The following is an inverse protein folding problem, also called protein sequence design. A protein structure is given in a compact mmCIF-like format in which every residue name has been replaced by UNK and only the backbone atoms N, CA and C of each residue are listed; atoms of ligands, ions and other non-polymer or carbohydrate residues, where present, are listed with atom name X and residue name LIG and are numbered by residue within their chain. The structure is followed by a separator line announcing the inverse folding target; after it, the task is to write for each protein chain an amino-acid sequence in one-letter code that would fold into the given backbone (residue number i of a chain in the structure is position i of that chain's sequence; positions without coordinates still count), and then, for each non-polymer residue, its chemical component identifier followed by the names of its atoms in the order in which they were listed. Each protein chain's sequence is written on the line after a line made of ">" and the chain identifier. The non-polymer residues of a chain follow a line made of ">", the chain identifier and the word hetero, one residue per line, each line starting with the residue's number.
data_IF_393174092859
#
_entry.id   IF_393174092859
#
_cell.length_a   1.000
_cell.length_b   1.000
_cell.length_c   1.000
_cell.angle_alpha   90.00
_cell.angle_beta   90.00
_cell.angle_gamma   90.00
#
_symmetry.space_group_name_H-M   'P 1'
#
loop_
_entity.id
_entity.type
_entity.pdbx_description
1 polymer ?
#
# COMPACT_ATOMS: atom_id res chain seq x y z
N UNK A 1 1.90 -36.48 10.98
CA UNK A 1 1.70 -36.26 9.32
C UNK A 1 1.84 -34.37 10.26
N UNK A 2 1.78 -33.60 9.14
CA UNK A 2 2.04 -32.52 9.50
C UNK A 2 1.07 -31.58 8.68
N UNK A 3 0.12 -30.63 9.39
CA UNK A 3 -0.65 -29.44 8.68
C UNK A 3 0.16 -29.05 7.52
N UNK A 4 0.17 -28.99 6.61
CA UNK A 4 0.58 -28.05 5.38
C UNK A 4 -0.87 -27.00 5.43
N UNK A 5 -0.07 -26.09 6.25
CA UNK A 5 -0.67 -24.84 6.41
C UNK A 5 -0.40 -24.18 4.98
N UNK A 6 -0.62 -23.82 4.23
CA UNK A 6 -1.42 -23.56 2.93
C UNK A 6 -1.98 -22.14 3.03
N UNK A 7 -1.19 -21.12 2.09
CA UNK A 7 -0.60 -19.56 2.23
C UNK A 7 -1.11 -18.99 1.31
N UNK A 8 -2.19 -17.97 2.00
CA UNK A 8 -2.97 -16.57 1.47
C UNK A 8 -2.16 -15.03 1.02
N UNK A 9 -1.64 -14.55 0.06
CA UNK A 9 -0.42 -13.14 -0.29
C UNK A 9 -1.22 -11.71 -1.06
N UNK A 10 -1.42 -10.91 -0.52
CA UNK A 10 -2.51 -9.39 -1.35
C UNK A 10 -1.83 -8.90 -2.54
N UNK A 11 -0.98 -8.97 -3.07
CA UNK A 11 -0.10 -8.73 -4.17
C UNK A 11 -0.63 -7.70 -5.32
N UNK A 12 -2.12 -7.88 -6.06
CA UNK A 12 -2.53 -6.52 -6.89
C UNK A 12 -2.75 -5.58 -6.21
N UNK A 13 -3.61 -5.74 -5.26
CA UNK A 13 -4.12 -4.42 -4.28
C UNK A 13 -3.70 -3.49 -3.80
N UNK A 14 -1.85 -4.58 -3.14
CA UNK A 14 -1.17 -3.75 -2.65
C UNK A 14 -0.47 -3.17 -3.43
N UNK A 15 0.13 -3.62 -4.73
CA UNK A 15 0.75 -2.62 -6.36
C UNK A 15 0.03 -1.17 -5.85
N UNK A 16 -1.28 -1.26 -6.29
CA UNK A 16 -2.00 -0.29 -6.57
C UNK A 16 -1.86 0.84 -5.26
N UNK A 17 -2.45 0.10 -3.80
CA UNK A 17 -2.21 1.13 -2.81
C UNK A 17 -1.01 1.62 -2.63
N UNK A 18 0.12 1.34 -2.16
CA UNK A 18 1.29 1.59 -2.61
C UNK A 18 1.94 2.57 -3.36
N UNK A 19 1.28 2.63 -4.75
CA UNK A 19 1.26 3.78 -5.64
C UNK A 19 0.69 5.02 -5.05
N UNK A 20 -1.02 4.76 -5.11
CA UNK A 20 -1.32 5.67 -3.85
C UNK A 20 -0.91 5.96 -2.70
N UNK A 21 0.27 6.11 -1.87
CA UNK A 21 0.62 5.88 -0.54
C UNK A 21 1.86 6.70 -1.34
N UNK A 22 2.56 6.06 -2.20
CA UNK A 22 3.73 7.58 -3.00
C UNK A 22 2.87 8.89 -3.50
N UNK A 23 1.94 8.74 -3.84
CA UNK A 23 1.36 10.17 -4.58
C UNK A 23 0.40 10.75 -3.33
N UNK A 24 0.39 10.16 -2.01
CA UNK A 24 0.05 10.61 -1.05
C UNK A 24 1.12 11.31 -0.22
N UNK A 25 2.25 10.68 0.02
CA UNK A 25 3.61 11.37 0.39
C UNK A 25 4.01 12.05 -0.37
N UNK A 26 3.75 12.34 -1.77
CA UNK A 26 4.38 13.47 -2.44
C UNK A 26 3.47 14.82 -2.46
N UNK A 27 2.23 14.53 -1.52
CA UNK A 27 1.32 15.63 -2.11
C UNK A 27 0.88 16.15 -0.33
N UNK A 28 1.20 15.23 0.53
CA UNK A 28 1.91 15.53 2.26
C UNK A 28 2.78 17.17 1.78
N UNK A 29 4.17 16.15 1.51
CA UNK A 29 5.77 17.01 1.29
C UNK A 29 5.55 17.79 0.34
N UNK A 30 4.28 18.24 -0.29
CA UNK A 30 4.14 19.62 -1.95
C UNK A 30 4.54 20.77 -1.38
N UNK A 31 4.61 21.58 -0.26
CA UNK A 31 5.89 22.55 0.29
C UNK A 31 7.34 22.40 0.01
N UNK A 32 8.25 20.99 0.89
CA UNK A 32 8.99 20.89 0.60
C UNK A 32 9.53 21.08 -0.54
N UNK A 33 8.83 19.91 -1.51
CA UNK A 33 9.29 19.34 -2.94
C UNK A 33 9.32 20.93 -4.18
N UNK A 34 8.79 21.42 -3.27
CA UNK A 34 8.55 23.23 -4.55
C UNK A 34 9.90 24.23 -3.90
N UNK A 35 10.22 24.07 -2.80
CA UNK A 35 11.87 24.29 -2.00
C UNK A 35 13.04 24.11 -3.11
N UNK A 36 13.02 22.82 -3.85
CA UNK A 36 13.93 22.75 -5.28
C UNK A 36 14.34 20.87 -4.47
N UNK A 37 15.97 20.49 -5.09
CA UNK A 37 16.35 19.31 -5.22
C UNK A 37 16.38 18.58 -4.03
N UNK A 38 16.58 19.43 -3.15
CA UNK A 38 16.89 19.06 -1.66
C UNK A 38 15.83 18.42 -0.97
N UNK A 39 14.63 19.21 -1.19
CA UNK A 39 13.32 18.95 -0.21
C UNK A 39 12.73 17.81 -0.99
N UNK A 40 12.99 16.76 -1.71
CA UNK A 40 12.40 15.89 -2.11
C UNK A 40 13.04 14.69 -1.30
N UNK A 41 14.43 14.75 -0.07
CA UNK A 41 15.04 13.19 -0.65
C UNK A 41 14.89 13.08 1.33
N UNK A 42 13.94 14.33 2.48
CA UNK A 42 13.37 13.56 3.47
C UNK A 42 12.09 13.08 3.09
N UNK A 43 11.20 13.28 2.30
CA UNK A 43 10.28 12.61 2.13
C UNK A 43 10.41 11.10 1.44
N UNK A 44 10.88 11.34 0.45
CA UNK A 44 11.66 10.09 -0.07
C UNK A 44 11.80 8.91 0.67
N UNK A 45 12.91 9.84 1.72
CA UNK A 45 13.56 8.78 2.94
C UNK A 45 12.38 8.37 4.13
N UNK A 46 11.59 9.28 4.05
CA UNK A 46 10.31 8.87 5.41
C UNK A 46 9.63 7.55 4.55
N UNK A 47 8.92 7.56 3.15
CA UNK A 47 8.48 6.49 2.22
C UNK A 47 9.32 5.52 2.21
N UNK A 48 10.33 5.30 2.47
CA UNK A 48 11.23 4.31 1.83
C UNK A 48 11.56 3.58 3.90
N UNK A 49 11.11 4.43 4.86
CA UNK A 49 11.37 3.62 5.94
C UNK A 49 9.96 3.35 6.39
N UNK A 50 8.76 3.63 5.91
CA UNK A 50 7.44 3.26 5.91
C UNK A 50 7.91 1.83 5.40
N UNK A 51 7.77 1.99 3.76
CA UNK A 51 8.17 0.30 3.08
C UNK A 51 8.88 -0.67 4.10
N UNK A 52 10.37 -0.29 4.75
CA UNK A 52 10.78 -1.05 4.64
C UNK A 52 11.05 -1.72 6.21
N UNK A 53 9.75 -0.67 7.15
CA UNK A 53 9.81 -0.92 8.65
C UNK A 53 8.36 -1.62 8.42
N UNK A 54 7.08 -0.82 7.76
CA UNK A 54 5.96 -1.17 7.89
C UNK A 54 5.35 -1.85 6.83
N UNK A 55 5.48 -1.47 5.88
CA UNK A 55 4.79 -1.92 4.53
C UNK A 55 5.16 -3.58 4.42
N UNK A 56 6.81 -3.29 3.88
CA UNK A 56 7.52 -4.15 3.38
C UNK A 56 7.22 -5.73 4.33
N UNK A 57 8.28 -5.92 5.50
CA UNK A 57 7.66 -6.66 6.67
C UNK A 57 6.54 -7.05 6.83
N UNK A 58 5.43 -6.73 7.01
CA UNK A 58 3.26 -6.71 6.71
C UNK A 58 3.55 -7.35 5.94
N UNK A 59 3.50 -7.15 4.72
CA UNK A 59 3.34 -7.98 3.46
C UNK A 59 4.16 -9.03 2.97
N UNK A 60 5.47 -9.16 3.95
CA UNK A 60 5.90 -10.88 3.61
C UNK A 60 6.15 -11.54 4.87
N UNK A 61 5.33 -10.89 6.10
CA UNK A 61 4.86 -11.65 7.09
C UNK A 61 4.05 -12.31 6.27
N UNK A 62 2.57 -11.45 5.73
CA UNK A 62 1.27 -11.79 5.01
C UNK A 62 2.06 -12.62 4.08
N UNK A 63 2.92 -12.93 3.33
CA UNK A 63 3.33 -13.53 1.93
C UNK A 63 4.05 -15.17 2.73
N UNK A 64 4.56 -14.38 4.06
CA UNK A 64 5.03 -16.23 4.24
C UNK A 64 4.23 -16.98 5.35
N UNK A 65 2.99 -16.13 5.95
CA UNK A 65 1.81 -17.21 6.50
C UNK A 65 0.81 -17.85 5.55
N UNK A 66 0.92 -16.67 4.28
CA UNK A 66 0.28 -16.49 3.02
C UNK A 66 0.24 -16.26 1.85
N UNK A 67 0.45 -16.70 0.44
CA UNK A 67 0.24 -16.98 -0.45
C UNK A 67 -0.87 -16.23 -1.43
N UNK A 68 -2.32 -17.05 -1.55
CA UNK A 68 -3.09 -17.88 -2.53
C UNK A 68 -4.31 -16.58 -2.82
N UNK A 69 -5.48 -16.28 -1.65
CA UNK A 69 -6.22 -15.15 -1.80
C UNK A 69 -6.59 -13.93 -1.94
N UNK A 70 -5.16 -13.74 -2.30
CA UNK A 70 -4.63 -12.78 -2.11
C UNK A 70 -3.90 -12.37 -3.44
N UNK A 71 -3.03 -13.48 -3.64
CA UNK A 71 -3.06 -13.48 -5.38
C UNK A 71 -4.61 -13.66 -6.06
N UNK A 72 -5.64 -13.08 -4.89
CA UNK A 72 -6.94 -12.94 -5.03
C UNK A 72 -7.53 -14.16 -6.29
N UNK A 73 -7.02 -15.71 -5.90
CA UNK A 73 -7.34 -16.80 -6.24
C UNK A 73 -7.14 -16.55 -7.57
N UNK A 74 -6.24 -15.62 -8.47
CA UNK A 74 -5.80 -15.63 -9.93
C UNK A 74 -5.18 -16.15 -10.13
N UNK A 75 -3.65 -16.77 -8.89
CA UNK A 75 -2.92 -17.78 -9.60
C UNK A 75 -2.79 -18.81 -8.43
N UNK A 76 -2.18 -19.94 -9.07
CA UNK A 76 -2.02 -21.66 -8.21
C UNK A 76 -0.58 -21.24 -7.59
N UNK A 77 -0.26 -20.65 -6.58
CA UNK A 77 0.90 -20.90 -5.23
C UNK A 77 1.99 -22.04 -5.86
N UNK A 78 1.18 -23.07 -5.89
CA UNK A 78 1.97 -24.61 -6.13
C UNK A 78 2.99 -24.65 -7.24
N UNK A 79 2.34 -23.91 -8.44
CA UNK A 79 2.75 -23.49 -9.64
C UNK A 79 3.96 -22.18 -9.60
N UNK A 80 3.98 -21.39 -8.93
CA UNK A 80 4.73 -20.27 -8.55
C UNK A 80 6.39 -20.52 -7.97
N UNK A 81 7.56 -20.28 -8.65
CA UNK A 81 9.14 -20.25 -8.17
C UNK A 81 9.14 -19.80 -6.56
N UNK A 82 9.56 -19.99 -6.27
CA UNK A 82 9.70 -18.81 -4.59
C UNK A 82 10.58 -17.56 -4.62
N UNK A 83 10.72 -17.56 -5.84
CA UNK A 83 11.45 -16.15 -6.17
C UNK A 83 10.25 -14.99 -6.37
N UNK A 84 9.37 -15.47 -7.12
CA UNK A 84 8.16 -14.60 -7.30
C UNK A 84 7.32 -13.66 -6.32
N UNK A 85 7.59 -13.93 -4.85
CA UNK A 85 7.38 -13.68 -3.47
C UNK A 85 8.22 -12.21 -3.69
N UNK A 86 9.52 -12.70 -3.59
CA UNK A 86 10.14 -12.06 -3.45
C UNK A 86 10.40 -10.39 -4.65
N UNK A 87 10.15 -11.17 -5.74
CA UNK A 87 9.39 -9.98 -6.81
C UNK A 87 8.56 -8.63 -6.29
N UNK A 88 7.48 -9.76 -5.66
CA UNK A 88 6.40 -9.01 -5.18
C UNK A 88 6.36 -8.34 -4.03
N UNK A 89 7.35 -8.28 -3.16
CA UNK A 89 7.61 -7.27 -1.86
C UNK A 89 8.24 -6.45 -3.05
N UNK A 90 9.35 -6.21 -3.34
CA UNK A 90 10.04 -5.53 -3.86
C UNK A 90 9.38 -4.74 -4.73
N UNK A 91 8.00 -5.37 -5.30
CA UNK A 91 7.02 -4.62 -6.29
C UNK A 91 6.73 -3.26 -5.30
N UNK A 92 6.41 -3.90 -4.03
CA UNK A 92 5.62 -2.73 -3.54
C UNK A 92 6.29 -1.24 -2.94
N UNK A 93 7.68 -1.49 -2.54
CA UNK A 93 8.57 -0.31 -2.59
C UNK A 93 9.09 0.39 -4.06
N UNK A 94 8.72 -0.33 -5.07
CA UNK A 94 8.82 0.29 -6.31
C UNK A 94 7.69 1.27 -6.96
N UNK A 95 6.53 0.49 -6.90
CA UNK A 95 4.84 1.01 -6.77
C UNK A 95 5.25 2.67 -6.17
N UNK A 96 5.47 1.84 -4.65
CA UNK A 96 5.41 3.66 -3.76
C UNK A 96 6.62 4.76 -4.59
N UNK A 97 7.78 3.95 -4.78
CA UNK A 97 8.48 4.96 -5.69
C UNK A 97 8.11 5.69 -6.68
N UNK A 98 7.72 4.77 -7.55
CA UNK A 98 6.60 5.27 -8.78
C UNK A 98 5.63 6.33 -9.05
N UNK A 99 4.65 6.34 -7.74
CA UNK A 99 4.28 7.11 -7.38
C UNK A 99 4.32 8.56 -6.75
N UNK A 100 5.94 8.33 -6.12
CA UNK A 100 5.95 9.40 -5.08
C UNK A 100 7.03 10.27 -6.58
N UNK A 101 7.65 9.67 -7.13
CA UNK A 101 8.11 10.54 -8.56
C UNK A 101 7.21 10.74 -9.48
N UNK A 102 6.25 10.22 -9.80
CA UNK A 102 5.05 10.97 -10.43
C UNK A 102 4.69 12.00 -9.95
N UNK A 103 4.16 11.63 -8.69
CA UNK A 103 3.63 13.06 -7.67
C UNK A 103 4.86 14.44 -7.11
N UNK A 104 6.22 14.06 -7.70
CA UNK A 104 7.10 14.97 -7.35
C UNK A 104 7.36 15.64 -8.86
N UNK A 105 7.36 15.05 -10.09
CA UNK A 105 7.09 15.97 -11.46
C UNK A 105 6.13 16.21 -11.33
N UNK A 106 4.43 16.08 -11.17
CA UNK A 106 3.58 17.04 -11.43
C UNK A 106 3.81 17.92 -10.60
N UNK A 107 3.66 18.08 -9.16
CA UNK A 107 4.31 19.54 -8.29
C UNK A 107 5.35 20.46 -8.78
N UNK A 108 6.36 19.87 -9.44
CA UNK A 108 7.20 20.67 -9.88
C UNK A 108 6.76 21.47 -11.58
N UNK A 109 6.09 20.83 -11.71
CA UNK A 109 5.07 21.50 -12.77
C UNK A 109 3.87 22.39 -12.82
N UNK A 110 4.03 22.60 -11.11
CA UNK A 110 2.50 23.30 -10.92
C UNK A 110 1.36 22.93 -10.77
N UNK A 111 1.19 21.29 -11.31
CA UNK A 111 -0.15 20.70 -11.53
C UNK A 111 -0.23 20.00 -10.33
N UNK A 112 -0.46 20.99 -9.38
CA UNK A 112 -1.44 20.44 -7.77
C UNK A 112 -2.75 19.96 -7.84
N UNK A 113 -3.38 20.20 -8.67
CA UNK A 113 -4.83 19.79 -8.71
C UNK A 113 -4.60 18.08 -9.58
N UNK A 114 -3.36 17.93 -10.18
CA UNK A 114 -3.40 16.73 -10.97
C UNK A 114 -3.13 15.38 -10.11
N UNK A 115 -2.19 15.84 -9.12
CA UNK A 115 -2.23 14.73 -8.14
C UNK A 115 -2.81 14.61 -7.17
N UNK A 116 -4.15 15.78 -6.65
CA UNK A 116 -5.05 15.47 -5.86
C UNK A 116 -6.53 14.44 -6.36
N UNK A 117 -6.58 15.16 -7.81
CA UNK A 117 -7.44 13.90 -8.75
C UNK A 117 -6.60 12.55 -8.82
N UNK A 118 -5.58 12.23 -8.85
CA UNK A 118 -4.63 11.13 -9.02
C UNK A 118 -4.72 10.51 -7.68
N UNK A 119 -4.83 10.74 -6.58
CA UNK A 119 -5.15 10.34 -5.39
C UNK A 119 -6.37 9.75 -5.63
N UNK A 120 -7.40 10.90 -5.79
CA UNK A 120 -9.14 9.93 -5.86
C UNK A 120 -9.05 9.14 -6.57
N UNK A 121 -8.72 9.40 -7.95
CA UNK A 121 -8.35 8.22 -8.70
C UNK A 121 -8.10 6.66 -8.74
N UNK A 122 -7.42 6.80 -7.81
CA UNK A 122 -6.42 5.54 -7.29
C UNK A 122 -7.45 4.99 -6.02
N UNK A 123 -7.90 5.79 -5.34
CA UNK A 123 -8.95 5.49 -4.17
C UNK A 123 -10.04 5.10 -4.54
N UNK A 124 -10.70 5.60 -5.74
CA UNK A 124 -11.94 5.02 -6.97
C UNK A 124 -11.35 3.62 -7.43
N UNK A 125 -10.18 3.44 -7.91
CA UNK A 125 -9.74 2.01 -8.54
C UNK A 125 -9.78 1.29 -7.73
N UNK A 126 -9.05 1.65 -5.82
CA UNK A 126 -9.11 0.46 -4.96
C UNK A 126 -10.71 0.15 -4.29
N UNK A 127 -11.49 1.21 -4.64
CA UNK A 127 -12.93 1.00 -4.21
C UNK A 127 -13.85 0.19 -5.07
N UNK A 128 -13.63 0.27 -6.29
CA UNK A 128 -14.03 -0.47 -7.53
C UNK A 128 -13.13 -1.93 -7.54
N UNK A 129 -11.87 -2.19 -6.95
CA UNK A 129 -11.44 -3.50 -7.66
C UNK A 129 -11.82 -4.19 -6.38
N UNK A 130 -12.06 -3.27 -4.65
CA UNK A 130 -12.62 -4.22 -3.30
C UNK A 130 -13.94 -4.71 -4.00
N UNK A 131 -14.96 -3.92 -4.80
CA UNK A 131 -16.06 -4.19 -4.96
C UNK A 131 -16.47 -5.29 -5.89
N UNK A 132 -15.63 -5.32 -7.32
CA UNK A 132 -15.81 -6.44 -8.05
C UNK A 132 -15.48 -7.65 -7.04
N UNK A 133 -14.14 -7.68 -6.72
CA UNK A 133 -13.48 -8.98 -5.62
C UNK A 133 -13.55 -9.16 -4.58
N UNK A 134 -14.74 -8.31 -3.97
CA UNK A 134 -15.03 -9.01 -2.74
C UNK A 134 -15.58 -10.13 -2.25
N UNK A 135 -15.90 -11.03 -3.04
CA UNK A 135 -16.56 -12.68 -2.91
C UNK A 135 -15.03 -13.15 -2.69
N UNK A 136 -13.84 -12.90 -3.41
CA UNK A 136 -12.53 -13.32 -3.02
C UNK A 136 -11.79 -12.91 -1.93
N UNK A 137 -11.99 -11.80 -1.04
CA UNK A 137 -11.42 -11.11 0.18
C UNK A 137 -12.71 -11.72 1.04
N UNK A 138 -13.82 -12.31 1.03
CA UNK A 138 -14.72 -12.82 2.11
C UNK A 138 -14.49 -13.77 2.75
N UNK A 139 -13.96 -14.86 1.77
CA UNK A 139 -14.21 -15.93 2.07
C UNK A 139 -12.51 -16.56 1.94
N UNK A 140 -12.15 -16.99 3.50
CA UNK A 140 -10.71 -17.62 3.26
C UNK A 140 -10.34 -19.01 3.80
N UNK A 141 -9.88 -19.90 2.46
CA UNK A 141 -9.49 -21.37 2.35
C UNK A 141 -8.58 -21.51 1.03
N UNK A 142 -8.79 -22.51 0.35
CA UNK A 142 -7.34 -22.74 -0.46
C UNK A 142 -7.87 -22.64 -1.94
N UNK A 143 -7.14 -22.29 -2.69
CA UNK A 143 -7.32 -22.17 -4.32
C UNK A 143 -8.01 -23.08 -4.83
N UNK A 144 -8.02 -24.33 -4.33
CA UNK A 144 -8.82 -26.14 -4.63
C UNK A 144 -10.07 -25.81 -4.71
N UNK A 145 -10.37 -25.50 -3.14
CA UNK A 145 -11.64 -25.12 -2.82
C UNK A 145 -12.44 -24.67 -3.51
N UNK A 146 -11.48 -22.66 -3.80
CA UNK A 146 -12.27 -21.83 -4.44
C UNK A 146 -12.87 -22.16 -5.55
N UNK A 147 -11.89 -22.90 -6.52
CA UNK A 147 -11.99 -22.72 -7.91
C UNK A 147 -13.24 -23.75 -8.34
N UNK A 148 -13.47 -24.57 -7.76
CA UNK A 148 -14.76 -25.49 -7.38
C UNK A 148 -16.04 -25.56 -7.06
N UNK A 149 -16.00 -24.65 -5.66
CA UNK A 149 -17.04 -23.79 -5.40
C UNK A 149 -17.32 -22.78 -4.16
N UNK A 150 -16.64 -21.69 -4.46
CA UNK A 150 -16.91 -20.49 -3.13
C UNK A 150 -18.04 -20.74 -2.77
N UNK A 151 -17.43 -20.59 -0.60
CA UNK A 151 -18.35 -20.88 -0.02
C UNK A 151 -18.93 -22.20 0.45
N UNK A 152 -18.03 -23.12 -0.02
CA UNK A 152 -18.34 -24.63 0.68
C UNK A 152 -17.84 -24.43 2.56
N UNK A 153 -18.15 -25.82 3.16
CA UNK A 153 -18.03 -25.45 4.88
C UNK A 153 -16.80 -25.20 5.60
N UNK A 154 -15.85 -25.91 3.91
CA UNK A 154 -14.22 -26.06 4.19
C UNK A 154 -13.82 -24.42 3.90
N UNK A 155 -14.23 -23.46 3.85
CA UNK A 155 -14.01 -22.14 3.62
C UNK A 155 -14.68 -21.10 5.19
N UNK A 156 -13.95 -20.26 5.89
CA UNK A 156 -14.00 -19.90 6.97
C UNK A 156 -14.87 -18.33 6.35
N UNK A 157 -15.60 -17.48 6.82
CA UNK A 157 -15.65 -16.07 6.90
C UNK A 157 -14.48 -15.25 7.34
N UNK A 158 -14.47 -14.24 7.03
CA UNK A 158 -13.15 -13.25 6.76
C UNK A 158 -12.84 -13.32 8.66
N UNK A 159 -13.82 -12.58 9.00
CA UNK A 159 -14.63 -12.04 10.15
C UNK A 159 -14.28 -13.51 11.83
N UNK A 160 -14.49 -14.45 11.28
CA UNK A 160 -14.22 -16.10 11.94
C UNK A 160 -12.77 -16.29 12.20
N UNK A 161 -12.00 -15.81 10.96
CA UNK A 161 -10.66 -16.71 10.80
C UNK A 161 -9.63 -15.62 11.58
N UNK A 162 -8.49 -16.36 11.58
CA UNK A 162 -7.45 -15.37 12.41
C UNK A 162 -6.85 -14.47 11.21
N UNK A 163 -6.95 -14.61 9.69
CA UNK A 163 -6.45 -13.86 8.75
C UNK A 163 -7.33 -12.26 9.40
N UNK A 164 -8.28 -12.76 9.43
CA UNK A 164 -9.55 -11.06 9.65
C UNK A 164 -8.79 -10.62 10.95
N UNK A 165 -8.64 -10.71 12.11
CA UNK A 165 -8.19 -10.08 13.27
C UNK A 165 -6.50 -9.75 12.66
N UNK A 166 -5.79 -10.62 11.99
CA UNK A 166 -4.49 -10.24 12.18
C UNK A 166 -4.16 -8.56 10.70
N UNK A 167 -5.39 -8.88 10.19
CA UNK A 167 -5.67 -7.67 8.87
C UNK A 167 -6.30 -6.40 9.36
N UNK A 168 -7.12 -6.48 10.42
CA UNK A 168 -7.81 -5.99 11.78
C UNK A 168 -6.63 -5.05 12.27
N UNK A 169 -5.81 -5.63 13.05
CA UNK A 169 -4.79 -5.32 13.97
C UNK A 169 -3.79 -4.24 13.15
N UNK A 170 -3.08 -4.93 11.78
CA UNK A 170 -2.52 -4.68 10.81
C UNK A 170 -2.75 -3.38 10.62
N UNK A 171 -3.99 -3.48 10.12
CA UNK A 171 -4.52 -2.34 9.14
C UNK A 171 -4.60 -1.41 9.69
N UNK A 172 -5.20 -1.44 11.19
CA UNK A 172 -5.26 -0.25 11.87
C UNK A 172 -3.78 0.41 12.34
N UNK A 173 -2.71 -0.19 12.65
CA UNK A 173 -1.45 -0.24 12.46
C UNK A 173 -0.69 0.57 11.17
N UNK A 174 -0.89 0.33 10.59
CA UNK A 174 -0.78 0.67 8.88
C UNK A 174 -1.40 2.08 8.44
N UNK A 175 -2.68 1.95 8.71
CA UNK A 175 -3.16 3.42 8.76
C UNK A 175 -2.83 4.26 9.67
N UNK A 176 -2.74 3.87 10.72
CA UNK A 176 -1.81 5.04 11.93
C UNK A 176 -0.13 5.76 11.74
N UNK A 177 0.64 4.38 11.11
CA UNK A 177 1.60 5.22 11.24
C UNK A 177 1.37 5.57 9.37
N UNK A 178 1.24 5.34 8.38
CA UNK A 178 0.84 6.16 7.31
C UNK A 178 0.19 7.53 7.24
N UNK A 179 -1.16 7.85 8.53
CA UNK A 179 -1.61 9.18 8.96
C UNK A 179 -0.76 10.20 9.43
N UNK A 180 0.07 9.23 10.24
CA UNK A 180 1.02 10.09 11.12
C UNK A 180 2.16 10.67 10.49
N UNK A 181 2.68 9.65 9.06
CA UNK A 181 3.51 10.08 8.21
C UNK A 181 3.23 11.44 7.71
N UNK A 182 2.30 11.01 6.84
CA UNK A 182 1.60 12.11 5.82
C UNK A 182 1.24 13.26 7.06
N UNK A 183 0.88 13.59 8.07
CA UNK A 183 0.87 14.69 9.49
C UNK A 183 1.96 15.40 9.39
N UNK A 184 3.09 14.23 9.70
CA UNK A 184 4.44 15.26 10.08
C UNK A 184 5.17 15.77 8.96
N UNK A 185 5.04 14.99 7.67
CA UNK A 185 5.49 15.38 6.56
C UNK A 185 4.55 17.10 6.32
N UNK A 186 3.77 16.91 6.53
CA UNK A 186 2.97 18.67 5.75
C UNK A 186 2.79 19.42 7.04
N UNK A 187 3.11 18.68 8.40
CA UNK A 187 3.50 19.95 9.58
C UNK A 187 4.73 20.36 9.31
N UNK A 188 5.83 19.90 8.22
CA UNK A 188 7.26 20.20 8.45
C UNK A 188 6.77 21.19 7.50
N UNK A 189 6.35 20.70 6.18
CA UNK A 189 6.35 21.69 4.89
C UNK A 189 5.27 22.98 5.27
N UNK A 190 4.19 23.23 6.39
CA UNK A 190 3.74 24.04 6.49
C UNK A 190 4.46 24.97 7.86
N UNK A 191 5.41 24.81 8.48
CA UNK A 191 6.30 25.78 9.04
C UNK A 191 7.53 25.67 7.98
N UNK A 192 7.79 25.46 7.06
CA UNK A 192 9.39 25.91 6.28
C UNK A 192 8.51 27.22 5.66
N UNK A 193 7.29 27.07 5.41
CA UNK A 193 6.77 28.25 4.37
C UNK A 193 6.47 29.39 5.19
N UNK A 194 6.29 29.39 6.85
CA UNK A 194 6.05 30.26 7.45
C UNK A 194 7.16 30.94 7.96
N UNK A 195 8.26 30.43 8.11
CA UNK A 195 9.67 30.68 8.16
C UNK A 195 10.10 31.91 6.65
N UNK A 196 9.90 31.30 5.76
CA UNK A 196 10.01 31.85 4.58
C UNK A 196 9.11 33.46 3.90
N UNK A 197 7.46 33.19 4.93
CA UNK A 197 7.01 34.13 4.75
C UNK A 197 7.24 35.49 5.96
N UNK A 198 8.10 35.08 6.53
CA UNK A 198 8.83 35.99 7.88
C UNK A 198 10.00 36.19 7.23
N UNK A 199 10.95 35.78 6.58
CA UNK A 199 12.08 36.48 5.74
C UNK A 199 11.71 37.25 4.59
N UNK A 200 11.28 37.10 4.03
CA UNK A 200 10.46 37.82 3.18
C UNK A 200 9.12 38.97 3.90
N UNK A 201 9.95 39.69 4.42
CA UNK A 201 9.10 40.65 4.77
C UNK A 201 8.70 41.90 3.99
N UNK A 202 7.18 42.74 3.95
CA UNK A 202 6.90 43.58 3.24
C UNK A 202 7.63 44.83 2.73
#
# INVERSE_FOLDING_TARGET
>A
MRPCEEVVATVPFDLIMNFGVGLATAWAAREEIRLGPRGQRRPLFALLAFEALVFCPLGAYLYAVHTDWSWNYFLDPDTLPAWFGVVAIAGYAAAAVAGYLLGVHLLRRGQTRRVLHLCLGITGLLAIYFAVFFRRFWWVGRYQDYAVAPGRPAMQPFLESRLGWVLLVAGTLLVGALGWMLVHLERHGRRLRAHREAEVGP
#
